data_IF_258313955203
#
_entry.id   IF_258313955203
#
_cell.length_a   1.000
_cell.length_b   1.000
_cell.length_c   1.000
_cell.angle_alpha   90.00
_cell.angle_beta   90.00
_cell.angle_gamma   90.00
#
_symmetry.space_group_name_H-M   'P 1'
#
loop_
_entity.id
_entity.type
_entity.pdbx_description
1 polymer ?
#
# COMPACT_ATOMS: atom_id res chain seq x y z
N UNK A 1 12.69 -23.61 -24.77
CA UNK A 1 11.26 -23.16 -25.15
C UNK A 1 11.17 -22.25 -26.16
N UNK A 2 10.11 -22.25 -27.12
CA UNK A 2 9.75 -20.99 -28.11
C UNK A 2 9.75 -20.05 -26.96
N UNK A 3 10.39 -18.56 -27.04
CA UNK A 3 10.45 -17.42 -26.65
C UNK A 3 9.08 -17.04 -26.89
N UNK A 4 8.29 -16.98 -25.54
CA UNK A 4 7.01 -16.12 -25.75
C UNK A 4 7.13 -14.69 -25.70
N UNK A 5 6.37 -14.29 -26.35
CA UNK A 5 6.30 -12.54 -27.29
C UNK A 5 4.97 -11.84 -26.21
N UNK A 6 5.24 -10.73 -26.23
CA UNK A 6 4.25 -10.44 -26.21
C UNK A 6 3.16 -9.36 -27.11
N UNK A 7 1.98 -9.97 -26.59
CA UNK A 7 0.93 -9.80 -27.40
C UNK A 7 0.81 -8.19 -28.54
N UNK A 8 1.21 -7.18 -27.68
CA UNK A 8 0.97 -5.56 -27.71
C UNK A 8 2.30 -5.50 -28.71
N UNK A 9 3.86 -5.74 -27.69
CA UNK A 9 5.00 -5.16 -28.31
C UNK A 9 5.66 -5.85 -29.24
N UNK A 10 5.26 -7.19 -29.13
CA UNK A 10 6.32 -8.45 -29.92
C UNK A 10 7.75 -8.38 -29.85
N UNK A 11 7.95 -8.01 -28.42
CA UNK A 11 8.93 -8.22 -27.60
C UNK A 11 9.22 -9.79 -26.23
N UNK A 12 10.15 -9.76 -26.51
CA UNK A 12 10.11 -10.92 -25.33
C UNK A 12 9.92 -10.96 -23.68
N UNK A 13 9.18 -11.45 -23.04
CA UNK A 13 8.24 -11.15 -22.22
C UNK A 13 9.40 -11.50 -20.86
N UNK A 14 10.55 -10.72 -20.80
CA UNK A 14 11.55 -10.52 -19.90
C UNK A 14 12.02 -9.42 -19.93
N UNK A 15 12.39 -9.05 -18.44
CA UNK A 15 12.78 -7.98 -17.89
C UNK A 15 14.48 -7.56 -17.34
N UNK A 16 15.00 -6.57 -18.45
CA UNK A 16 16.87 -6.81 -17.30
C UNK A 16 16.83 -6.16 -16.41
N UNK A 17 17.69 -6.89 -15.44
CA UNK A 17 17.20 -6.61 -14.29
C UNK A 17 18.84 -6.38 -13.65
N UNK A 18 19.38 -4.83 -13.17
CA UNK A 18 21.03 -4.89 -13.09
C UNK A 18 21.19 -5.26 -11.96
N UNK A 19 22.54 -6.34 -11.12
CA UNK A 19 22.66 -6.49 -10.14
C UNK A 19 23.00 -5.45 -9.40
N UNK A 20 22.66 -5.72 -8.32
CA UNK A 20 22.45 -4.44 -7.04
C UNK A 20 24.36 -4.48 -6.75
N UNK A 21 24.62 -3.18 -6.90
CA UNK A 21 26.24 -2.65 -7.10
C UNK A 21 26.78 -2.68 -5.60
N UNK A 22 26.30 -3.63 -4.65
CA UNK A 22 26.71 -3.35 -3.23
C UNK A 22 28.10 -4.26 -2.91
N UNK A 23 28.67 -4.68 -3.92
CA UNK A 23 29.88 -5.21 -3.69
C UNK A 23 30.95 -4.08 -4.58
N UNK A 24 31.06 -3.06 -3.68
CA UNK A 24 32.45 -2.20 -3.94
C UNK A 24 33.50 -3.42 -4.13
N UNK A 25 34.67 -3.15 -4.92
CA UNK A 25 35.46 -4.32 -5.35
C UNK A 25 35.53 -5.20 -5.87
N UNK A 26 34.69 -4.82 -7.39
CA UNK A 26 35.48 -5.64 -8.53
C UNK A 26 35.23 -5.17 -9.72
N UNK A 27 36.07 -4.96 -10.68
CA UNK A 27 36.09 -4.20 -12.54
C UNK A 27 35.57 -5.12 -12.97
N UNK A 28 34.44 -5.86 -12.27
CA UNK A 28 33.54 -6.84 -13.42
C UNK A 28 32.42 -6.35 -14.01
N UNK A 29 32.02 -6.63 -15.39
CA UNK A 29 30.73 -5.86 -16.08
C UNK A 29 29.85 -6.28 -15.24
N UNK A 30 28.86 -5.69 -15.12
CA UNK A 30 27.57 -5.31 -14.48
C UNK A 30 26.84 -6.87 -15.29
N UNK A 31 26.54 -7.99 -14.40
CA UNK A 31 26.13 -8.93 -14.96
C UNK A 31 24.25 -8.60 -14.94
N UNK A 32 24.21 -8.13 -16.15
CA UNK A 32 22.38 -8.36 -16.11
C UNK A 32 22.19 -9.58 -16.36
N UNK A 33 21.15 -9.62 -15.79
CA UNK A 33 20.08 -10.81 -15.61
C UNK A 33 19.15 -10.55 -15.99
N UNK A 34 18.19 -11.40 -17.03
CA UNK A 34 16.63 -11.35 -17.27
C UNK A 34 16.01 -12.02 -15.80
N UNK A 35 14.92 -11.45 -15.62
CA UNK A 35 13.89 -12.27 -14.99
C UNK A 35 12.15 -12.22 -16.25
N UNK A 36 11.72 -13.12 -15.85
CA UNK A 36 10.53 -13.49 -16.46
C UNK A 36 9.30 -12.43 -16.18
N UNK A 37 8.89 -11.45 -17.65
CA UNK A 37 7.73 -10.75 -16.86
C UNK A 37 6.33 -11.17 -18.37
N UNK A 38 5.98 -12.15 -17.46
CA UNK A 38 5.13 -12.83 -18.65
C UNK A 38 3.49 -13.11 -17.73
N UNK A 39 2.55 -12.43 -17.89
CA UNK A 39 1.04 -12.56 -18.03
C UNK A 39 0.48 -13.08 -18.94
N UNK A 40 0.31 -14.91 -18.73
CA UNK A 40 -0.86 -15.28 -19.74
C UNK A 40 -2.54 -15.44 -19.11
N UNK A 41 -2.83 -15.01 -20.01
CA UNK A 41 -4.25 -14.85 -19.63
C UNK A 41 -4.96 -16.14 -20.48
N UNK A 42 -6.25 -15.96 -19.85
CA UNK A 42 -7.46 -17.59 -19.99
C UNK A 42 -7.23 -17.75 -21.57
N UNK A 43 -7.48 -16.49 -22.31
CA UNK A 43 -7.50 -16.83 -23.28
C UNK A 43 -5.68 -17.23 -24.52
N UNK A 44 -5.19 -17.44 -23.47
CA UNK A 44 -3.38 -18.29 -24.33
C UNK A 44 -2.76 -16.83 -24.69
N UNK A 45 -2.99 -15.58 -24.75
CA UNK A 45 -2.26 -14.21 -25.00
C UNK A 45 -1.90 -14.11 -23.96
N UNK A 46 -0.58 -13.40 -24.21
CA UNK A 46 0.83 -13.27 -23.30
C UNK A 46 0.93 -11.71 -23.35
N UNK A 47 1.41 -11.51 -22.44
CA UNK A 47 1.40 -9.56 -22.19
C UNK A 47 2.52 -9.62 -21.08
N UNK A 48 3.59 -8.77 -21.31
CA UNK A 48 4.48 -8.27 -20.05
C UNK A 48 2.94 -6.98 -19.17
N UNK A 49 3.68 -7.04 -17.78
CA UNK A 49 2.47 -6.92 -16.84
C UNK A 49 1.90 -4.92 -17.28
N UNK A 50 3.41 -3.98 -18.01
CA UNK A 50 2.82 -2.62 -18.07
C UNK A 50 2.09 -2.80 -19.61
N UNK A 51 2.38 -4.02 -20.55
CA UNK A 51 1.76 -3.71 -21.57
C UNK A 51 0.34 -4.02 -21.56
N UNK A 52 -0.30 -4.79 -20.68
CA UNK A 52 -1.60 -5.66 -20.52
C UNK A 52 -2.51 -4.40 -19.50
N UNK A 53 -1.37 -3.51 -18.33
CA UNK A 53 -2.44 -2.36 -17.78
C UNK A 53 -2.28 -1.39 -18.32
N UNK A 54 -1.47 -1.00 -19.90
CA UNK A 54 -1.84 0.04 -21.02
C UNK A 54 -3.39 -0.16 -21.46
N UNK A 55 -3.90 -1.27 -21.33
CA UNK A 55 -5.02 -1.79 -22.29
C UNK A 55 -6.47 -1.41 -21.18
N UNK A 56 -6.98 -0.69 -21.75
CA UNK A 56 -8.30 0.38 -21.35
C UNK A 56 -8.95 -0.63 -20.87
N UNK A 57 -9.13 -1.60 -20.96
CA UNK A 57 -10.09 -3.04 -20.22
C UNK A 57 -9.60 -4.16 -19.94
N UNK A 58 -9.03 -4.16 -18.66
CA UNK A 58 -9.11 -5.33 -18.21
C UNK A 58 -9.63 -6.45 -17.95
N UNK A 59 -10.76 -6.55 -18.47
CA UNK A 59 -11.87 -7.43 -18.61
C UNK A 59 -12.41 -8.12 -19.91
N UNK A 60 -11.45 -8.20 -20.93
CA UNK A 60 -11.25 -8.26 -22.34
C UNK A 60 -9.77 -8.17 -23.17
N UNK A 61 -9.66 -9.41 -23.41
CA UNK A 61 -8.24 -8.96 -24.31
C UNK A 61 -7.97 -8.25 -25.39
N UNK A 62 -7.28 -7.61 -25.24
CA UNK A 62 -6.84 -6.37 -26.18
C UNK A 62 -6.66 -6.61 -27.23
N UNK A 63 -5.67 -8.17 -27.68
CA UNK A 63 -5.00 -8.72 -29.05
C UNK A 63 -6.15 -9.63 -29.64
N UNK A 64 -7.06 -9.99 -29.03
CA UNK A 64 -8.05 -11.16 -29.69
C UNK A 64 -9.83 -10.80 -29.39
N UNK A 65 -10.16 -10.07 -28.14
CA UNK A 65 -11.62 -9.79 -28.02
C UNK A 65 -12.00 -10.33 -26.94
N UNK A 66 -11.52 -11.40 -26.94
CA UNK A 66 -12.37 -12.64 -25.71
C UNK A 66 -12.62 -11.79 -24.16
N UNK A 67 -13.61 -11.81 -24.16
CA UNK A 67 -14.11 -11.64 -22.55
C UNK A 67 -13.17 -12.97 -21.34
N UNK A 68 -12.14 -12.38 -20.74
CA UNK A 68 -11.72 -13.01 -20.21
C UNK A 68 -11.84 -13.05 -18.57
N UNK A 69 -12.88 -12.15 -18.20
CA UNK A 69 -13.25 -12.21 -16.86
C UNK A 69 -14.06 -13.43 -16.40
N UNK A 70 -14.38 -13.92 -15.02
CA UNK A 70 -14.94 -15.06 -14.71
C UNK A 70 -15.71 -14.52 -13.68
N UNK A 71 -16.45 -15.30 -13.13
CA UNK A 71 -17.07 -15.16 -12.12
C UNK A 71 -16.31 -16.03 -10.75
N UNK A 72 -15.98 -15.82 -9.50
CA UNK A 72 -15.28 -16.65 -8.08
C UNK A 72 -16.71 -16.97 -7.88
N UNK A 73 -16.27 -18.12 -6.90
CA UNK A 73 -17.07 -18.99 -5.64
C UNK A 73 -18.60 -18.06 -5.60
N UNK A 74 -17.86 -16.66 -4.91
CA UNK A 74 -18.63 -15.82 -3.89
C UNK A 74 -19.65 -14.82 -4.99
N UNK A 75 -19.45 -15.24 -6.45
CA UNK A 75 -20.23 -14.60 -7.42
C UNK A 75 -19.73 -13.07 -7.75
N UNK A 76 -18.16 -12.76 -6.92
CA UNK A 76 -17.30 -11.81 -7.93
C UNK A 76 -16.84 -11.76 -8.68
N UNK A 77 -16.62 -11.25 -9.77
CA UNK A 77 -15.72 -11.01 -10.87
C UNK A 77 -14.40 -10.79 -10.73
N UNK A 78 -13.80 -11.74 -11.49
CA UNK A 78 -12.41 -12.18 -11.36
C UNK A 78 -11.55 -12.10 -12.79
N UNK A 79 -10.54 -12.09 -12.96
CA UNK A 79 -9.42 -12.10 -14.10
C UNK A 79 -8.44 -12.88 -13.75
N UNK A 80 -8.32 -14.51 -13.85
CA UNK A 80 -7.81 -15.31 -13.61
C UNK A 80 -7.02 -15.31 -14.83
N UNK A 81 -5.31 -15.22 -14.24
CA UNK A 81 -4.32 -15.23 -15.12
C UNK A 81 -2.96 -16.30 -14.73
N UNK A 82 -1.83 -16.57 -15.51
CA UNK A 82 -0.84 -17.06 -15.33
C UNK A 82 0.31 -16.34 -15.15
N UNK A 83 0.60 -15.64 -13.86
CA UNK A 83 1.85 -15.12 -13.43
C UNK A 83 3.36 -15.76 -13.68
N UNK A 84 3.90 -14.96 -14.36
CA UNK A 84 6.13 -15.68 -14.57
C UNK A 84 6.71 -14.29 -13.91
N UNK A 85 7.08 -13.96 -12.59
CA UNK A 85 7.47 -13.54 -12.49
C UNK A 85 9.10 -13.53 -11.56
N UNK A 86 10.09 -12.65 -10.91
CA UNK A 86 10.93 -13.26 -10.16
C UNK A 86 10.67 -14.13 -9.44
N UNK A 87 9.35 -13.92 -8.61
CA UNK A 87 8.89 -14.62 -7.37
C UNK A 87 7.97 -16.00 -8.21
N UNK A 88 8.44 -16.69 -9.41
CA UNK A 88 8.25 -17.87 -9.89
C UNK A 88 6.79 -17.67 -10.76
N UNK A 89 6.29 -18.76 -10.84
CA UNK A 89 4.89 -19.04 -11.58
C UNK A 89 3.70 -18.95 -10.88
N UNK A 90 2.36 -18.29 -10.81
CA UNK A 90 1.20 -18.29 -10.14
C UNK A 90 0.43 -18.77 -11.26
N UNK A 91 -0.21 -19.98 -10.94
CA UNK A 91 -1.45 -19.94 -11.64
C UNK A 91 -2.87 -19.92 -11.38
N UNK A 92 -3.79 -19.13 -12.10
CA UNK A 92 -5.13 -19.12 -11.21
C UNK A 92 -4.84 -17.94 -10.22
N UNK A 93 -3.97 -16.68 -10.62
CA UNK A 93 -3.78 -15.22 -9.97
C UNK A 93 -5.08 -14.42 -10.58
N UNK A 94 -5.67 -13.75 -9.38
CA UNK A 94 -6.87 -12.96 -9.43
C UNK A 94 -5.92 -11.54 -10.28
N UNK A 95 -6.25 -11.19 -11.07
CA UNK A 95 -5.60 -9.84 -11.67
C UNK A 95 -6.26 -8.77 -11.15
N UNK A 96 -7.48 -8.96 -11.06
CA UNK A 96 -8.63 -7.89 -11.44
C UNK A 96 -8.52 -6.57 -10.81
N UNK A 97 -7.99 -7.42 -9.39
CA UNK A 97 -8.05 -6.22 -8.25
C UNK A 97 -6.84 -5.45 -8.34
N UNK A 98 -5.60 -5.89 -8.42
CA UNK A 98 -4.14 -4.89 -8.84
C UNK A 98 -4.06 -4.33 -9.82
N UNK A 99 -4.98 -4.80 -11.42
CA UNK A 99 -4.81 -3.99 -12.32
C UNK A 99 -6.08 -2.76 -12.46
N UNK A 100 -6.59 -3.26 -11.58
CA UNK A 100 -7.84 -2.03 -11.14
C UNK A 100 -7.29 -0.44 -10.31
N UNK A 101 -6.95 -1.18 -9.53
CA UNK A 101 -5.90 -0.39 -8.57
C UNK A 101 -5.15 0.61 -9.34
N UNK A 102 -4.30 0.06 -10.04
CA UNK A 102 -2.92 0.71 -11.02
C UNK A 102 -3.61 1.41 -12.06
N UNK A 103 -4.89 1.06 -12.39
CA UNK A 103 -5.37 1.85 -13.39
C UNK A 103 -5.85 3.15 -12.83
N UNK A 104 -6.70 2.78 -11.21
CA UNK A 104 -7.32 3.96 -10.82
C UNK A 104 -5.89 4.89 -10.33
N UNK A 105 -4.59 4.85 -9.87
CA UNK A 105 -3.57 5.14 -9.52
C UNK A 105 -2.71 6.36 -10.30
N UNK A 106 -3.39 5.96 -11.79
CA UNK A 106 -2.69 6.09 -13.05
C UNK A 106 -3.36 7.11 -13.69
N UNK A 107 -4.95 7.24 -13.59
CA UNK A 107 -5.75 7.72 -14.01
C UNK A 107 -5.92 9.58 -12.37
N UNK A 108 -5.51 8.91 -11.29
CA UNK A 108 -5.15 9.81 -10.42
C UNK A 108 -4.23 9.92 -9.50
N UNK A 109 -3.18 10.15 -9.94
CA UNK A 109 -1.69 10.69 -9.72
C UNK A 109 -1.49 11.04 -8.07
N UNK A 110 -2.31 11.89 -7.21
CA UNK A 110 -2.67 12.49 -6.68
C UNK A 110 -3.10 11.41 -5.35
N UNK A 111 -3.69 10.61 -5.37
CA UNK A 111 -4.00 9.09 -5.03
C UNK A 111 -2.80 8.77 -4.41
N UNK A 112 -1.78 8.41 -5.39
CA UNK A 112 -0.68 7.64 -4.97
C UNK A 112 0.08 8.29 -3.36
N UNK A 113 0.36 9.00 -3.07
CA UNK A 113 0.96 9.28 -2.12
C UNK A 113 -0.08 8.64 -0.91
N UNK A 114 -1.19 9.08 -0.80
CA UNK A 114 -2.14 8.81 0.56
C UNK A 114 -2.01 7.08 0.22
N UNK A 115 -2.28 6.45 -0.66
CA UNK A 115 -2.05 5.20 -1.08
C UNK A 115 -0.89 4.11 -0.47
N UNK A 116 0.35 4.81 -0.91
CA UNK A 116 1.66 4.47 -0.52
C UNK A 116 1.92 4.90 1.02
N UNK A 117 1.51 5.87 1.47
CA UNK A 117 1.22 5.96 3.02
C UNK A 117 0.34 4.74 4.36
N UNK A 118 -0.78 4.58 3.36
CA UNK A 118 -1.83 3.06 4.10
C UNK A 118 -0.91 2.14 3.35
N UNK A 119 -0.24 1.51 2.47
CA UNK A 119 0.41 0.67 2.45
C UNK A 119 2.01 0.14 3.67
N UNK A 120 2.37 1.06 3.72
CA UNK A 120 3.18 1.36 4.25
C UNK A 120 2.57 1.11 6.26
N UNK A 121 1.62 1.73 6.50
CA UNK A 121 0.83 1.50 7.71
C UNK A 121 0.32 -0.19 8.10
N UNK A 122 0.07 -0.50 6.66
CA UNK A 122 -0.09 -2.07 6.69
C UNK A 122 0.80 -3.28 6.58
N UNK A 123 2.08 -2.38 5.80
CA UNK A 123 3.24 -3.58 6.32
C UNK A 123 4.11 -3.14 7.98
N UNK A 124 4.03 -2.13 8.07
CA UNK A 124 4.64 -1.82 9.41
C UNK A 124 5.82 -1.10 8.82
N UNK A 125 6.06 -0.34 8.22
CA UNK A 125 7.32 0.50 7.82
C UNK A 125 7.26 1.75 8.58
N UNK A 126 7.99 1.92 9.84
CA UNK A 126 7.79 3.19 10.36
C UNK A 126 8.64 4.17 9.75
N UNK A 127 9.85 3.96 9.31
CA UNK A 127 10.95 4.74 8.67
C UNK A 127 9.95 5.45 7.39
N UNK A 128 9.46 4.73 6.54
CA UNK A 128 8.78 4.84 5.11
C UNK A 128 7.66 5.95 5.38
N UNK A 129 6.87 6.11 6.70
CA UNK A 129 6.23 6.45 7.37
C UNK A 129 6.57 7.73 7.57
N UNK A 130 7.59 7.76 8.68
CA UNK A 130 8.18 9.13 9.28
C UNK A 130 8.84 9.97 8.16
N UNK A 131 9.56 9.36 7.36
CA UNK A 131 10.19 10.10 5.70
C UNK A 131 9.19 10.77 5.01
N UNK A 132 7.91 9.76 4.71
CA UNK A 132 6.91 10.84 3.95
C UNK A 132 6.03 11.61 4.90
N UNK A 133 5.90 11.84 5.83
CA UNK A 133 5.38 12.85 6.80
C UNK A 133 6.27 13.92 6.68
N UNK A 134 7.51 13.64 7.32
CA UNK A 134 9.00 14.96 7.34
C UNK A 134 9.09 15.34 5.36
N UNK A 135 8.76 14.65 4.84
CA UNK A 135 9.23 15.51 3.17
C UNK A 135 7.53 16.22 2.81
N UNK A 136 6.90 16.54 3.58
CA UNK A 136 5.74 17.82 3.12
C UNK A 136 6.34 18.99 3.85
N UNK A 137 6.96 18.72 4.66
CA UNK A 137 7.19 20.08 5.68
C UNK A 137 8.22 20.81 5.15
N UNK A 138 9.55 20.48 4.34
CA UNK A 138 10.35 20.77 3.75
C UNK A 138 10.50 20.94 2.02
N UNK A 139 9.43 20.89 1.43
CA UNK A 139 8.94 21.51 0.54
C UNK A 139 7.78 22.84 0.31
N UNK A 140 7.86 23.52 1.62
CA UNK A 140 7.05 24.53 2.35
C UNK A 140 7.73 25.76 1.70
N UNK A 141 8.39 26.60 0.23
CA UNK A 141 8.81 27.27 0.00
C UNK A 141 7.75 27.83 -1.19
N UNK A 142 6.71 27.62 -1.51
CA UNK A 142 5.96 27.74 -3.07
C UNK A 142 4.73 27.34 -2.66
N UNK A 143 3.90 28.23 -2.22
CA UNK A 143 2.11 28.39 -2.76
C UNK A 143 1.21 27.39 -1.59
N UNK A 144 -0.04 28.21 -1.27
CA UNK A 144 -0.98 27.85 -0.12
C UNK A 144 -1.68 26.67 -1.00
N UNK A 145 -1.60 25.53 -0.66
CA UNK A 145 -2.32 24.14 -1.80
C UNK A 145 -1.86 23.39 -0.70
N UNK A 146 -3.11 22.65 0.17
CA UNK A 146 -3.46 21.96 0.94
C UNK A 146 -2.66 20.93 1.33
N UNK A 147 -2.15 21.26 3.04
CA UNK A 147 -2.25 19.72 3.65
C UNK A 147 -3.21 19.46 4.15
N UNK A 148 -3.69 17.82 2.63
CA UNK A 148 -4.58 17.63 3.49
C UNK A 148 -3.43 16.34 4.35
N UNK A 149 -3.71 16.08 5.11
CA UNK A 149 -2.53 15.75 6.18
C UNK A 149 -2.44 14.11 6.34
N UNK A 150 -1.77 14.06 5.70
CA UNK A 150 -1.69 12.31 4.92
C UNK A 150 -1.73 11.97 6.60
N UNK A 151 -2.01 11.90 7.58
CA UNK A 151 -2.67 11.26 8.83
C UNK A 151 -4.17 10.88 8.79
N UNK A 152 -4.47 11.68 8.18
CA UNK A 152 -6.16 11.81 8.01
C UNK A 152 -6.04 10.68 6.69
N UNK A 153 -5.62 11.12 5.63
CA UNK A 153 -5.91 10.05 4.80
C UNK A 153 -6.62 9.06 5.06
N UNK A 154 -7.39 8.83 4.36
CA UNK A 154 -8.48 7.44 4.49
C UNK A 154 -8.64 7.10 2.67
N UNK A 155 -8.48 5.34 3.02
CA UNK A 155 -8.85 4.90 1.43
C UNK A 155 -9.42 3.50 1.30
N UNK A 156 -9.78 3.27 0.44
CA UNK A 156 -10.68 2.05 0.09
C UNK A 156 -9.91 1.30 -1.33
N UNK A 157 -8.73 0.85 -0.91
CA UNK A 157 -7.97 0.20 -1.86
C UNK A 157 -8.18 -1.52 -1.52
N UNK A 158 -7.02 -2.28 -2.20
CA UNK A 158 -7.30 -4.12 -1.81
C UNK A 158 -6.67 -3.99 -0.67
N UNK A 159 -7.74 -4.68 -0.02
CA UNK A 159 -7.03 -5.14 1.52
C UNK A 159 -6.81 -3.49 2.65
N UNK A 160 -7.19 -2.71 2.25
CA UNK A 160 -6.86 -1.25 3.00
C UNK A 160 -8.37 -0.21 3.09
N UNK A 161 -8.53 -0.30 4.04
CA UNK A 161 -10.26 0.27 4.12
C UNK A 161 -10.07 1.58 5.47
N UNK A 162 -10.10 2.97 5.08
CA UNK A 162 -9.83 3.76 6.11
C UNK A 162 -8.72 4.64 6.17
N UNK A 163 -8.65 5.06 7.57
CA UNK A 163 -7.11 5.81 7.56
C UNK A 163 -5.95 5.03 8.10
N UNK A 164 -4.77 5.35 8.07
CA UNK A 164 -3.29 4.48 8.60
C UNK A 164 -3.89 3.50 10.15
N UNK A 165 -4.23 4.48 11.19
CA UNK A 165 -4.57 3.62 12.47
C UNK A 165 -5.90 2.88 12.27
N UNK A 166 -6.98 2.73 10.98
CA UNK A 166 -7.79 1.46 10.78
C UNK A 166 -7.04 0.48 10.40
N UNK A 167 -6.10 0.86 9.26
CA UNK A 167 -4.96 -0.30 8.85
C UNK A 167 -4.09 -1.01 9.60
N UNK A 168 -3.43 -0.20 10.47
CA UNK A 168 -2.11 -0.75 11.71
C UNK A 168 -3.12 -2.12 12.37
N UNK A 169 -4.39 -1.28 12.48
CA UNK A 169 -5.35 -2.17 13.91
C UNK A 169 -5.81 -3.58 13.34
N UNK A 170 -6.23 -3.50 12.24
CA UNK A 170 -6.17 -4.56 11.04
C UNK A 170 -5.23 -5.86 10.75
N UNK A 171 -4.17 -4.91 10.77
CA UNK A 171 -3.22 -5.85 10.40
C UNK A 171 -2.00 -5.94 11.46
N UNK A 172 -2.68 -5.91 12.80
CA UNK A 172 -1.81 -6.15 14.02
C UNK A 172 -0.57 -5.02 14.33
N UNK A 173 -0.13 -4.08 13.75
CA UNK A 173 1.15 -3.45 13.40
C UNK A 173 0.62 -2.21 14.50
N UNK A 174 1.59 -3.05 16.10
CA UNK A 174 1.19 -1.81 17.57
C UNK A 174 2.19 -0.39 17.46
N UNK A 175 3.32 -1.00 16.13
CA UNK A 175 4.43 -0.12 16.37
C UNK A 175 3.90 1.12 15.63
N UNK A 176 3.37 0.78 14.32
CA UNK A 176 2.47 1.79 13.71
C UNK A 176 1.50 2.48 14.03
N UNK A 177 0.21 1.73 15.04
CA UNK A 177 -0.47 2.69 15.88
C UNK A 177 -0.11 3.05 16.70
N UNK A 178 1.16 2.98 17.37
CA UNK A 178 1.83 4.17 18.68
C UNK A 178 2.16 5.26 18.21
N UNK A 179 3.07 5.03 16.40
CA UNK A 179 3.12 6.07 15.93
C UNK A 179 2.61 7.04 15.36
N UNK A 180 1.25 6.90 14.95
CA UNK A 180 0.41 7.44 14.71
C UNK A 180 -0.82 8.05 15.38
N UNK A 181 -0.69 7.56 16.27
CA UNK A 181 -1.66 7.85 17.86
C UNK A 181 -0.36 9.29 18.21
N UNK A 182 0.91 8.57 18.64
CA UNK A 182 1.61 9.97 19.10
C UNK A 182 1.71 11.71 17.92
N UNK A 183 1.52 11.24 16.72
CA UNK A 183 1.45 12.26 15.69
C UNK A 183 0.27 13.14 15.34
N UNK A 184 -0.84 11.77 15.23
CA UNK A 184 -2.53 12.25 14.99
C UNK A 184 -3.04 12.35 15.82
N UNK A 185 -2.96 12.18 17.01
CA UNK A 185 -4.01 12.35 17.86
C UNK A 185 -4.05 13.37 19.07
N UNK A 186 -5.07 13.28 19.71
CA UNK A 186 -4.96 14.42 21.00
C UNK A 186 -4.48 13.19 22.14
N UNK A 187 -4.37 12.13 22.44
CA UNK A 187 -4.23 11.26 23.37
C UNK A 187 -3.42 11.61 24.52
N UNK A 188 -2.99 11.51 25.32
CA UNK A 188 -2.50 12.44 26.78
C UNK A 188 -0.98 11.15 26.53
N UNK A 189 0.55 11.93 26.68
CA UNK A 189 1.38 11.73 26.64
C UNK A 189 1.89 10.20 27.90
N UNK A 190 0.88 10.79 29.10
CA UNK A 190 1.19 9.85 30.60
C UNK A 190 0.49 8.37 29.45
N UNK A 191 -0.12 7.96 28.80
CA UNK A 191 -1.16 7.24 28.21
C UNK A 191 -0.03 5.94 27.55
N UNK A 192 1.16 6.89 26.91
CA UNK A 192 1.73 6.35 26.21
C UNK A 192 2.83 5.24 27.02
N UNK A 193 3.33 3.94 26.53
CA UNK A 193 4.50 3.27 27.36
C UNK A 193 5.38 4.22 27.37
N UNK A 194 6.93 3.96 28.40
CA UNK A 194 7.75 4.87 28.48
C UNK A 194 8.47 4.21 27.18
N UNK A 195 8.35 2.54 26.91
CA UNK A 195 9.41 2.60 25.85
C UNK A 195 9.01 3.20 24.96
N UNK A 196 7.64 3.20 24.41
CA UNK A 196 7.57 4.04 23.27
C UNK A 196 7.39 5.48 23.68
N UNK A 197 7.95 6.38 24.48
CA UNK A 197 8.42 7.74 24.37
C UNK A 197 9.64 7.66 24.00
N UNK A 198 10.53 6.92 24.83
CA UNK A 198 11.60 6.64 24.35
C UNK A 198 12.18 6.49 22.78
N UNK A 199 11.70 5.33 22.59
CA UNK A 199 11.35 5.24 20.58
C UNK A 199 11.20 6.80 19.47
N UNK A 200 9.95 7.69 20.30
CA UNK A 200 10.27 8.28 19.73
C UNK A 200 10.93 9.42 19.93
N UNK A 201 11.64 9.28 20.88
CA UNK A 201 12.83 10.52 20.79
C UNK A 201 14.05 9.92 20.82
N UNK A 202 14.09 8.95 19.86
CA UNK A 202 15.70 8.36 19.18
C UNK A 202 14.91 8.61 17.72
N UNK A 203 13.90 8.85 17.35
CA UNK A 203 13.64 9.33 15.70
C UNK A 203 13.15 10.23 15.58
N UNK A 204 13.51 11.16 17.01
CA UNK A 204 13.57 12.56 16.78
C UNK A 204 11.90 13.68 16.59
N UNK A 205 10.99 12.58 17.09
CA UNK A 205 9.26 13.08 17.23
C UNK A 205 9.80 13.72 18.86
N UNK A 206 8.43 14.60 18.85
CA UNK A 206 8.33 15.36 19.97
C UNK A 206 6.68 15.91 20.38
N UNK A 207 6.56 16.59 21.09
CA UNK A 207 5.16 16.26 21.38
C UNK A 207 4.37 18.01 20.65
N UNK A 208 5.01 18.67 20.18
CA UNK A 208 5.16 19.28 19.33
C UNK A 208 4.79 19.28 17.63
N UNK A 209 5.77 18.31 17.22
CA UNK A 209 5.50 17.35 15.87
C UNK A 209 4.03 16.89 15.66
N UNK A 210 2.75 17.00 16.66
CA UNK A 210 1.75 16.89 16.60
C UNK A 210 0.93 17.79 15.51
N UNK A 211 0.64 16.71 14.27
CA UNK A 211 0.35 17.70 12.99
C UNK A 211 -1.43 17.17 12.76
N UNK A 212 -2.35 17.12 13.53
CA UNK A 212 -3.64 16.89 12.39
C UNK A 212 -4.63 18.00 12.44
N UNK A 213 -5.26 18.56 11.66
CA UNK A 213 -6.60 19.15 12.57
C UNK A 213 -7.36 18.46 12.69
N UNK A 214 -7.66 16.93 12.56
CA UNK A 214 -8.77 16.39 13.25
C UNK A 214 -7.66 15.02 14.58
N UNK A 215 -8.66 14.70 15.00
CA UNK A 215 -8.15 13.94 16.00
C UNK A 215 -8.46 12.43 14.99
N UNK A 216 -6.91 11.55 14.69
CA UNK A 216 -7.62 10.47 13.61
C UNK A 216 -8.11 9.13 14.28
N UNK A 217 -8.11 9.35 15.83
CA UNK A 217 -9.29 8.18 16.69
C UNK A 217 -10.70 8.35 16.30
N UNK A 218 -11.04 10.14 15.89
CA UNK A 218 -12.37 10.15 15.33
C UNK A 218 -12.66 10.04 13.80
N UNK A 219 -11.61 9.56 13.12
CA UNK A 219 -12.15 9.16 11.74
C UNK A 219 -12.71 8.04 11.60
N UNK A 220 -13.40 8.33 10.20
CA UNK A 220 -14.07 6.42 9.89
C UNK A 220 -13.92 6.48 8.64
N UNK A 221 -14.15 5.09 8.87
CA UNK A 221 -13.48 4.04 7.50
C UNK A 221 -15.58 3.95 6.64
N UNK A 222 -14.97 3.36 5.38
CA UNK A 222 -16.15 3.89 4.60
C UNK A 222 -17.28 2.87 5.43
N UNK A 223 -17.21 2.11 6.11
CA UNK A 223 -18.46 1.66 6.65
C UNK A 223 -19.17 2.37 7.69
N UNK A 224 -18.42 3.62 8.35
CA UNK A 224 -18.67 4.32 9.38
C UNK A 224 -18.29 4.19 10.44
N UNK A 225 -17.48 3.01 10.56
CA UNK A 225 -16.79 2.49 11.66
C UNK A 225 -15.56 3.68 12.09
N UNK A 226 -15.14 3.67 13.34
CA UNK A 226 -13.91 4.23 14.34
C UNK A 226 -12.75 2.96 14.47
N UNK A 227 -11.30 3.91 14.76
CA UNK A 227 -10.59 2.93 14.94
C UNK A 227 -10.81 2.23 15.83
N UNK A 228 -11.95 2.32 17.56
CA UNK A 228 -12.41 2.06 17.97
C UNK A 228 -13.04 0.66 17.78
N UNK A 229 -13.98 1.17 17.06
CA UNK A 229 -15.07 -0.15 16.28
C UNK A 229 -14.32 -1.38 16.06
N UNK A 230 -13.14 -0.84 15.35
CA UNK A 230 -12.24 -1.98 14.47
C UNK A 230 -11.29 -2.83 15.68
N UNK A 231 -11.01 -1.86 16.94
CA UNK A 231 -9.91 -2.49 17.84
C UNK A 231 -10.72 -3.58 18.61
N UNK A 232 -12.73 -3.21 18.74
CA UNK A 232 -13.55 -4.50 19.13
C UNK A 232 -13.76 -5.92 18.20
N UNK A 233 -13.74 -5.40 17.10
CA UNK A 233 -13.97 -6.58 16.14
C UNK A 233 -12.48 -7.42 16.08
N UNK A 234 -11.29 -6.77 15.97
CA UNK A 234 -10.25 -7.75 16.18
C UNK A 234 -9.65 -8.39 17.02
N UNK A 235 -10.10 -7.22 18.55
CA UNK A 235 -10.12 -8.06 19.85
C UNK A 235 -8.04 -7.96 20.21
N UNK A 236 -8.05 -8.91 21.09
CA UNK A 236 -6.74 -9.10 21.66
C UNK A 236 -6.34 -7.99 22.40
N UNK A 237 -5.53 -7.40 22.02
CA UNK A 237 -4.22 -6.31 22.76
C UNK A 237 -5.36 -5.09 22.67
N UNK A 238 -6.02 -5.15 21.56
CA UNK A 238 -6.37 -3.91 20.76
C UNK A 238 -7.78 -3.62 21.76
N UNK A 239 -8.22 -4.73 22.83
CA UNK A 239 -9.39 -4.29 23.65
C UNK A 239 -8.91 -3.99 25.04
N UNK A 240 -7.32 -4.08 25.25
CA UNK A 240 -6.95 -3.80 26.66
C UNK A 240 -6.64 -2.36 26.05
N UNK A 241 -5.92 -1.94 24.79
CA UNK A 241 -6.10 -0.27 24.51
C UNK A 241 -7.38 0.69 24.59
N UNK A 242 -8.90 -0.13 24.33
CA UNK A 242 -9.55 0.21 24.23
C UNK A 242 -10.20 1.00 26.00
N UNK A 243 -10.07 -0.34 26.56
CA UNK A 243 -10.65 -0.22 28.36
C UNK A 243 -8.76 0.91 28.87
N UNK A 244 -7.93 1.38 28.09
CA UNK A 244 -7.13 2.26 28.82
C UNK A 244 -7.28 3.65 28.16
N UNK A 245 -8.54 3.90 27.06
CA UNK A 245 -8.72 4.99 26.49
C UNK A 245 -7.77 5.61 24.88
N UNK A 246 -6.98 4.70 24.73
CA UNK A 246 -5.81 5.03 23.89
C UNK A 246 -6.78 5.31 22.19
N UNK A 247 -7.93 4.55 22.46
CA UNK A 247 -8.42 4.41 21.01
C UNK A 247 -10.06 5.14 20.82
N UNK A 248 -10.18 6.20 22.33
CA UNK A 248 -11.52 6.55 22.06
C UNK A 248 -11.72 8.05 21.60
N UNK A 249 -11.84 9.02 21.17
CA UNK A 249 -11.18 10.58 21.01
C UNK A 249 -11.58 11.24 21.81
N UNK A 250 -12.57 11.04 22.91
CA UNK A 250 -13.41 11.45 24.22
C UNK A 250 -12.52 11.12 25.52
N UNK A 251 -11.95 10.13 25.59
CA UNK A 251 -11.02 9.66 27.12
C UNK A 251 -9.44 9.81 27.05
#
# INVERSE_FOLDING_TARGET
MPEQLCSTCDEPLLIEVEADSDVENSKAAAKVHTIPDDLELSCGCHYHWECFLDAYNITQCPNCDKNISSLSATGDQQVLVTLRNEGGVQTGYDILPTATEEAYLRAYPEERKGHAYLQFCREGDIDAIIHMIKDVDEQENDEEDEYSDVLEYSGTFEGIHGSGLHVAIRHQQQEVAWLLLALGSQLEWSKFPDAVIQAMQELGLQKEDRNSQSDIRSLKDSSDRTPADVAKEVGGLWVEWLNEGRLNPNS
#
